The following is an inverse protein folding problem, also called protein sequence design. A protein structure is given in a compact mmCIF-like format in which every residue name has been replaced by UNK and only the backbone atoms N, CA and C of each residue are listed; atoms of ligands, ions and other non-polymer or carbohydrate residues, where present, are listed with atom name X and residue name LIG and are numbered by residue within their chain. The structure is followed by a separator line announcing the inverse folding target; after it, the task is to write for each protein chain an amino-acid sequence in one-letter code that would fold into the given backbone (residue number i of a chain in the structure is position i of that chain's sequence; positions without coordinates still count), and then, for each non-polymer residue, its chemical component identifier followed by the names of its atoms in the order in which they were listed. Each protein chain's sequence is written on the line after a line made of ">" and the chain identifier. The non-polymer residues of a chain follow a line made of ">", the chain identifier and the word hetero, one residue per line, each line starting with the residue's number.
data_IF_697411582880
#
_entry.id   IF_697411582880
#
_cell.length_a   1.000
_cell.length_b   1.000
_cell.length_c   1.000
_cell.angle_alpha   90.00
_cell.angle_beta   90.00
_cell.angle_gamma   90.00
#
_symmetry.space_group_name_H-M   'P 1'
#
loop_
_entity.id
_entity.type
_entity.pdbx_description
1 polymer ?
#
# COMPACT_ATOMS: atom_id res chain seq x y z
N UNK A 1 -22.36 -7.52 -22.44
CA UNK A 1 -21.83 -8.11 -21.69
C UNK A 1 -20.02 -7.71 -20.91
N UNK A 2 -19.81 -7.41 -19.70
CA UNK A 2 -18.73 -7.07 -19.57
C UNK A 2 -17.71 -8.18 -19.12
N UNK A 3 -17.13 -8.61 -19.48
CA UNK A 3 -16.43 -9.95 -19.76
C UNK A 3 -15.53 -9.31 -18.65
N UNK A 4 -15.16 -9.77 -17.83
CA UNK A 4 -13.84 -9.92 -16.88
C UNK A 4 -13.65 -10.55 -15.76
N UNK A 5 -12.50 -10.93 -15.56
CA UNK A 5 -12.23 -11.76 -14.37
C UNK A 5 -12.60 -10.98 -12.52
N UNK A 6 -13.16 -11.81 -11.95
CA UNK A 6 -13.25 -11.53 -10.60
C UNK A 6 -13.06 -12.31 -10.12
N UNK A 7 -12.59 -12.15 -8.43
CA UNK A 7 -12.62 -12.94 -6.87
C UNK A 7 -13.68 -13.31 -6.35
N UNK A 8 -14.20 -13.91 -6.74
CA UNK A 8 -15.62 -14.31 -5.85
C UNK A 8 -14.84 -15.04 -4.32
N UNK A 9 -15.22 -14.37 -2.88
CA UNK A 9 -15.13 -15.07 -1.43
C UNK A 9 -16.27 -15.05 -1.19
N UNK A 10 -16.86 -16.60 -0.69
CA UNK A 10 -17.78 -16.76 -0.29
C UNK A 10 -17.55 -17.44 1.40
N UNK A 11 -18.26 -16.74 2.21
CA UNK A 11 -18.09 -17.05 3.89
C UNK A 11 -18.70 -18.55 4.29
N UNK A 12 -17.76 -18.72 5.27
CA UNK A 12 -18.72 -19.90 6.06
C UNK A 12 -19.84 -20.03 6.11
N UNK A 13 -20.86 -21.14 6.08
CA UNK A 13 -22.53 -21.33 6.74
C UNK A 13 -22.77 -20.62 7.60
N UNK A 14 -21.77 -21.12 8.74
CA UNK A 14 -22.04 -20.85 10.16
C UNK A 14 -22.22 -19.34 10.50
N UNK A 15 -20.79 -18.58 9.81
CA UNK A 15 -20.90 -17.19 9.96
C UNK A 15 -22.22 -16.59 9.37
N UNK A 16 -22.47 -17.22 8.15
CA UNK A 16 -23.78 -16.58 7.18
C UNK A 16 -24.66 -16.45 7.38
N UNK A 17 -25.25 -17.63 8.75
CA UNK A 17 -26.53 -17.25 9.67
C UNK A 17 -26.75 -16.60 10.53
N UNK A 18 -25.86 -16.03 10.90
CA UNK A 18 -25.96 -14.81 12.39
C UNK A 18 -26.45 -13.70 11.86
N UNK A 19 -27.25 -13.05 12.26
CA UNK A 19 -28.10 -11.65 11.67
C UNK A 19 -27.36 -10.96 12.46
N UNK A 20 -26.72 -10.98 13.32
CA UNK A 20 -25.75 -9.67 14.03
C UNK A 20 -24.49 -9.49 12.86
N UNK A 21 -24.20 -10.36 12.67
CA UNK A 21 -22.81 -10.51 11.58
C UNK A 21 -23.17 -10.01 10.53
N UNK A 22 -24.48 -10.57 9.34
CA UNK A 22 -24.69 -9.95 8.57
C UNK A 22 -24.84 -8.51 8.18
N UNK A 23 -25.86 -8.10 9.78
CA UNK A 23 -25.86 -6.58 9.42
C UNK A 23 -24.24 -5.47 9.89
N UNK A 24 -24.11 -6.10 10.39
CA UNK A 24 -21.95 -5.77 10.39
C UNK A 24 -21.25 -6.14 9.66
N UNK A 25 -21.65 -7.09 8.19
CA UNK A 25 -20.84 -7.48 7.06
C UNK A 25 -21.25 -6.81 5.86
N UNK A 26 -22.86 -6.01 5.75
CA UNK A 26 -23.25 -5.51 5.12
C UNK A 26 -22.74 -3.76 5.66
N UNK A 27 -22.71 -3.87 6.69
CA UNK A 27 -21.94 -2.32 6.74
C UNK A 27 -20.85 -2.05 6.28
N UNK A 28 -19.69 -2.69 6.70
CA UNK A 28 -18.22 -2.71 6.74
C UNK A 28 -18.28 -3.17 5.25
N UNK A 29 -18.74 -4.02 4.68
CA UNK A 29 -18.64 -4.17 2.94
C UNK A 29 -19.12 -2.77 2.06
N UNK A 30 -19.93 -2.09 2.48
CA UNK A 30 -20.66 -1.28 1.85
C UNK A 30 -19.32 -0.14 2.02
N UNK A 31 -18.83 0.24 2.91
CA UNK A 31 -17.74 1.22 3.43
C UNK A 31 -16.32 0.84 3.06
N UNK A 32 -15.81 -0.27 3.32
CA UNK A 32 -14.90 -1.11 1.87
C UNK A 32 -14.89 -0.53 0.67
N UNK A 33 -16.06 -0.88 0.06
CA UNK A 33 -16.26 -0.51 -1.21
C UNK A 33 -16.44 1.26 -1.46
N UNK A 34 -16.24 2.04 -0.78
CA UNK A 34 -15.62 3.21 -1.33
C UNK A 34 -14.51 3.54 -1.01
N UNK A 35 -13.71 2.33 -0.30
CA UNK A 35 -11.77 2.83 -0.45
C UNK A 35 -11.36 2.44 -2.05
N UNK A 36 -11.54 3.48 -2.77
CA UNK A 36 -10.48 3.13 -4.10
C UNK A 36 -9.57 3.85 -4.43
N UNK A 37 -7.99 2.58 -4.29
CA UNK A 37 -6.82 3.21 -4.12
C UNK A 37 -5.78 2.05 -4.71
N UNK A 38 -4.54 2.46 -5.80
CA UNK A 38 -4.16 1.51 -6.39
C UNK A 38 -3.76 0.47 -5.53
N UNK A 39 -3.10 0.85 -4.38
CA UNK A 39 -2.76 -0.41 -3.03
C UNK A 39 -4.09 -1.13 -2.42
N UNK A 40 -5.12 -0.96 -2.83
CA UNK A 40 -6.21 -1.50 -1.82
C UNK A 40 -7.12 -2.00 -2.68
N UNK A 41 -7.69 -3.87 -2.45
CA UNK A 41 -8.51 -4.27 -3.39
C UNK A 41 -9.67 -3.55 -4.08
N UNK A 42 -10.18 -3.29 -5.09
CA UNK A 42 -11.28 -2.94 -5.14
C UNK A 42 -12.78 -4.06 -5.23
N UNK A 43 -13.76 -3.39 -3.96
CA UNK A 43 -14.84 -4.23 -3.95
C UNK A 43 -15.67 -3.97 -5.02
N UNK A 44 -16.42 -4.94 -5.72
CA UNK A 44 -17.49 -4.55 -6.63
C UNK A 44 -18.72 -4.61 -6.56
N UNK A 45 -18.57 -5.88 -5.81
CA UNK A 45 -20.29 -6.07 -5.02
C UNK A 45 -20.15 -6.94 -3.86
N UNK A 46 -21.37 -7.36 -3.49
CA UNK A 46 -21.37 -8.25 -2.21
C UNK A 46 -23.30 -8.91 -2.02
N UNK A 47 -23.55 -9.98 -1.26
CA UNK A 47 -24.45 -9.99 -1.41
C UNK A 47 -24.83 -11.99 -1.04
N UNK A 48 -26.12 -11.89 -0.82
CA UNK A 48 -26.61 -13.07 -0.88
C UNK A 48 -26.17 -14.43 -1.60
N UNK A 49 -26.23 -15.65 -1.91
CA UNK A 49 -26.68 -16.65 -2.87
C UNK A 49 -26.87 -17.76 -1.66
N UNK A 50 -28.52 -17.92 -1.56
CA UNK A 50 -29.47 -18.81 -0.51
C UNK A 50 -29.13 -18.05 0.34
N UNK A 51 -28.14 -19.48 1.51
CA UNK A 51 -27.70 -19.11 2.59
C UNK A 51 -26.14 -18.45 3.16
N UNK A 52 -25.76 -18.31 1.76
CA UNK A 52 -24.28 -18.10 1.98
C UNK A 52 -23.89 -16.32 1.54
N UNK A 53 -23.17 -15.69 2.66
CA UNK A 53 -22.56 -14.56 1.85
C UNK A 53 -21.48 -14.31 0.96
N UNK A 54 -21.19 -13.57 0.33
CA UNK A 54 -20.59 -13.64 -1.00
C UNK A 54 -19.84 -12.00 -1.19
N UNK A 55 -18.67 -11.98 -1.70
CA UNK A 55 -17.95 -10.83 -1.86
C UNK A 55 -17.35 -10.95 -3.24
N UNK A 56 -17.56 -9.91 -4.25
CA UNK A 56 -17.06 -10.05 -5.70
C UNK A 56 -16.24 -8.79 -5.50
N UNK A 57 -14.48 -9.20 -5.73
CA UNK A 57 -13.43 -8.16 -6.21
C UNK A 57 -12.40 -8.39 -7.38
N UNK A 58 -12.09 -7.56 -6.76
CA UNK A 58 -11.09 -7.59 -8.18
C UNK A 58 -9.68 -8.43 -8.19
N UNK A 59 -9.71 -9.45 -9.14
CA UNK A 59 -8.82 -10.39 -9.34
C UNK A 59 -7.66 -9.95 -9.52
N UNK A 60 -6.47 -10.49 -9.01
CA UNK A 60 -5.39 -9.94 -8.79
C UNK A 60 -4.86 -11.34 -9.62
N UNK A 61 -3.39 -11.18 -10.46
CA UNK A 61 -2.63 -12.13 -11.79
C UNK A 61 -1.41 -12.37 -10.56
N UNK A 62 -1.17 -13.12 -9.69
CA UNK A 62 -0.32 -13.05 -8.68
C UNK A 62 -0.30 -14.02 -8.00
N UNK A 63 0.66 -13.92 -6.36
CA UNK A 63 0.19 -14.39 -5.42
C UNK A 63 0.40 -13.69 -3.85
N UNK A 64 0.11 -14.12 -3.05
CA UNK A 64 -0.23 -13.08 -1.79
C UNK A 64 1.34 -13.49 -0.95
N UNK A 65 1.51 -12.78 -0.24
CA UNK A 65 3.04 -11.60 0.20
C UNK A 65 3.70 -13.17 0.85
N UNK A 66 2.61 -13.77 1.64
CA UNK A 66 2.97 -15.11 2.33
C UNK A 66 4.01 -16.02 1.71
N UNK A 67 2.94 -15.96 0.75
CA UNK A 67 3.73 -17.20 -0.43
C UNK A 67 5.24 -16.45 -0.79
N UNK A 68 5.09 -15.24 -1.39
CA UNK A 68 6.34 -14.41 -2.08
C UNK A 68 7.55 -14.73 -0.51
N UNK A 69 7.13 -14.81 0.51
CA UNK A 69 7.94 -14.50 1.82
C UNK A 69 8.60 -15.95 2.24
N UNK A 70 7.80 -16.92 1.93
CA UNK A 70 8.05 -18.16 1.93
C UNK A 70 9.14 -18.94 1.11
N UNK A 71 9.31 -18.06 -0.45
CA UNK A 71 10.16 -18.73 -1.53
C UNK A 71 11.32 -18.11 -1.58
N UNK A 72 11.47 -16.60 -1.26
CA UNK A 72 12.45 -15.53 -1.35
C UNK A 72 13.13 -15.54 -0.12
N UNK A 73 12.14 -15.54 1.28
CA UNK A 73 12.88 -14.74 2.33
C UNK A 73 14.64 -15.22 2.75
N UNK A 74 15.32 -14.15 2.81
CA UNK A 74 14.79 -12.85 3.07
C UNK A 74 15.01 -11.90 1.68
N UNK A 75 13.82 -11.22 1.91
CA UNK A 75 14.13 -10.02 0.50
C UNK A 75 14.91 -9.70 0.36
N UNK A 76 15.23 -8.88 -0.47
CA UNK A 76 16.40 -7.29 -1.02
C UNK A 76 15.73 -6.45 -0.20
N UNK A 77 16.60 -5.48 0.08
CA UNK A 77 16.50 -4.20 1.13
C UNK A 77 15.37 -2.72 0.13
N UNK A 78 16.16 -3.34 -1.19
CA UNK A 78 14.86 -2.51 -2.17
C UNK A 78 13.39 -2.56 -2.73
N UNK A 79 13.29 -4.49 -2.74
CA UNK A 79 12.18 -5.00 -3.11
C UNK A 79 11.47 -4.66 -1.64
N UNK A 80 11.69 -5.51 -0.44
CA UNK A 80 11.11 -4.95 0.97
C UNK A 80 10.47 -3.51 0.87
N UNK A 81 11.49 -2.62 0.57
CA UNK A 81 11.06 -1.09 0.78
C UNK A 81 9.68 -1.09 -0.32
N UNK A 82 9.89 -1.57 -1.47
CA UNK A 82 9.14 -1.11 -2.89
C UNK A 82 7.49 -1.33 -1.85
N UNK A 83 7.22 -2.82 -1.65
CA UNK A 83 6.10 -3.54 -1.03
C UNK A 83 5.52 -2.56 0.52
N UNK A 84 6.61 -2.13 0.87
CA UNK A 84 5.97 -1.45 2.74
C UNK A 84 5.96 -0.20 2.10
N UNK A 85 6.50 0.27 0.81
CA UNK A 85 5.54 1.82 0.65
C UNK A 85 4.52 1.80 0.02
N UNK A 86 4.27 0.29 -0.89
CA UNK A 86 2.48 0.42 -1.38
C UNK A 86 1.77 -0.03 -0.60
N UNK A 87 2.22 -1.00 0.70
CA UNK A 87 1.07 -1.21 1.56
C UNK A 87 1.21 -0.28 2.75
N UNK A 88 2.11 0.83 2.95
CA UNK A 88 2.00 2.17 3.68
C UNK A 88 0.90 2.86 3.33
N UNK A 89 1.13 3.08 2.02
CA UNK A 89 -0.11 3.93 1.58
C UNK A 89 -1.33 3.63 1.25
N UNK A 90 -1.46 2.24 0.66
CA UNK A 90 -2.46 2.17 0.80
C UNK A 90 -3.10 2.12 2.45
N UNK A 91 -2.74 1.69 3.34
CA UNK A 91 -3.07 1.75 4.81
C UNK A 91 -3.64 3.42 5.15
N UNK A 92 -2.57 4.03 4.63
CA UNK A 92 -2.76 5.52 4.85
C UNK A 92 -3.81 6.33 4.60
N UNK A 93 -4.19 6.21 3.15
CA UNK A 93 -5.42 6.62 2.67
C UNK A 93 -6.74 5.55 3.30
N UNK A 94 -6.78 4.61 3.50
CA UNK A 94 -7.60 4.06 4.69
C UNK A 94 -8.10 4.32 5.99
N UNK A 95 -6.70 5.30 6.42
CA UNK A 95 -6.67 5.70 7.82
C UNK A 95 -7.07 6.81 7.81
N UNK A 96 -7.05 7.58 6.70
CA UNK A 96 -7.54 8.81 6.41
C UNK A 96 -8.93 9.20 6.05
N UNK A 97 -9.25 7.91 5.60
CA UNK A 97 -11.16 7.81 5.52
C UNK A 97 -11.95 6.93 6.47
N UNK A 98 -10.94 7.35 8.00
CA UNK A 98 -11.81 6.36 9.02
C UNK A 98 -12.00 4.94 9.19
N UNK A 99 -11.13 4.12 8.16
CA UNK A 99 -10.95 2.94 8.45
C UNK A 99 -9.76 2.52 8.96
N UNK A 100 -9.71 1.45 9.88
CA UNK A 100 -8.77 0.53 10.67
C UNK A 100 -8.62 -1.00 9.99
N UNK A 101 -8.18 -1.82 9.35
CA UNK A 101 -7.62 -2.95 8.55
C UNK A 101 -8.10 -3.90 10.20
N UNK A 102 -7.17 -4.01 11.09
CA UNK A 102 -7.21 -4.78 12.54
C UNK A 102 -6.76 -6.26 11.62
N UNK A 103 -6.57 -6.73 10.89
CA UNK A 103 -6.14 -8.06 10.33
C UNK A 103 -4.81 -7.62 9.21
N UNK A 104 -3.79 -6.86 9.52
CA UNK A 104 -2.80 -6.47 8.55
C UNK A 104 -1.74 -7.86 8.66
N UNK A 105 -1.57 -8.99 7.58
CA UNK A 105 -0.80 -9.65 7.20
C UNK A 105 -0.21 -10.28 6.31
N UNK A 106 0.85 -11.14 5.35
CA UNK A 106 1.24 -11.05 4.02
C UNK A 106 -0.20 -11.94 3.64
N UNK A 107 -0.67 -12.28 4.34
CA UNK A 107 -1.70 -12.81 3.54
C UNK A 107 -2.86 -12.36 2.92
N UNK A 108 -2.75 -11.37 3.45
CA UNK A 108 -4.03 -10.01 3.16
C UNK A 108 -3.18 -9.31 2.29
N UNK A 109 -2.32 -9.59 1.64
CA UNK A 109 -1.27 -8.62 0.63
C UNK A 109 -1.11 -8.76 -0.22
N UNK A 110 -1.80 -8.98 -1.65
CA UNK A 110 -1.76 -9.69 -3.11
C UNK A 110 -0.69 -8.74 -4.11
N UNK A 111 0.27 -9.63 -4.53
CA UNK A 111 1.24 -8.88 -5.34
C UNK A 111 1.11 -9.71 -6.59
N UNK A 112 0.71 -8.47 -7.78
CA UNK A 112 1.11 -8.74 -8.80
C UNK A 112 2.20 -9.32 -9.34
N UNK A 113 1.91 -10.04 -10.67
CA UNK A 113 2.93 -9.88 -11.70
C UNK A 113 3.42 -8.66 -12.09
N UNK A 114 3.18 -8.00 -12.04
CA UNK A 114 3.87 -6.69 -12.22
C UNK A 114 4.16 -5.50 -11.32
N UNK A 115 4.60 -6.89 -9.94
CA UNK A 115 5.00 -6.40 -8.62
C UNK A 115 3.93 -5.35 -8.08
N UNK A 116 2.75 -4.47 -8.33
CA UNK A 116 1.65 -4.38 -7.69
C UNK A 116 1.04 -4.48 -6.68
N UNK A 117 1.74 -3.97 -5.40
CA UNK A 117 0.81 -4.51 -3.84
C UNK A 117 -0.82 -3.77 -3.78
N UNK A 118 -1.43 -4.47 -3.57
CA UNK A 118 -2.76 -4.42 -3.07
C UNK A 118 -3.13 -5.28 -1.81
N UNK A 119 -3.83 -4.63 -0.79
CA UNK A 119 -4.38 -5.00 0.41
C UNK A 119 -5.80 -5.49 -0.17
N UNK A 120 -6.27 -6.55 0.86
CA UNK A 120 -7.76 -6.80 0.49
C UNK A 120 -8.30 -7.32 2.16
N UNK A 121 -9.72 -7.81 2.15
CA UNK A 121 -9.95 -7.95 3.55
C UNK A 121 -10.03 -6.92 4.25
N UNK A 122 -10.24 -5.55 4.34
CA UNK A 122 -10.55 -4.31 5.05
C UNK A 122 -12.17 -4.90 5.60
N UNK A 123 -12.50 -4.29 7.02
CA UNK A 123 -13.53 -4.89 7.82
C UNK A 123 -13.45 -6.28 8.31
N UNK A 124 -13.36 -7.03 7.49
CA UNK A 124 -13.90 -8.56 7.54
C UNK A 124 -13.79 -9.14 9.09
N UNK A 125 -12.61 -8.54 9.64
CA UNK A 125 -12.03 -8.37 11.16
C UNK A 125 -13.17 -8.36 12.16
N UNK A 126 -12.80 -7.13 11.63
CA UNK A 126 -14.07 -6.33 13.15
C UNK A 126 -15.63 -6.97 12.87
N UNK A 127 -16.22 -7.10 11.92
CA UNK A 127 -17.28 -7.79 11.30
C UNK A 127 -17.39 -9.19 12.83
N UNK A 128 -15.63 -9.85 12.43
CA UNK A 128 -16.03 -11.31 13.15
C UNK A 128 -15.39 -11.10 14.54
N UNK A 129 -15.00 -10.17 15.16
CA UNK A 129 -14.48 -10.03 16.48
C UNK A 129 -15.65 -9.32 17.23
N UNK A 130 -16.76 -9.33 16.92
CA UNK A 130 -18.30 -9.10 17.39
C UNK A 130 -19.04 -10.41 18.09
N UNK A 131 -18.60 -11.12 17.09
CA UNK A 131 -19.98 -12.95 17.92
C UNK A 131 -18.41 -13.32 18.28
N UNK A 132 -17.49 -13.13 18.29
CA UNK A 132 -16.87 -13.56 19.65
C UNK A 132 -16.17 -12.99 20.73
N UNK A 133 -17.23 -11.63 20.82
CA UNK A 133 -17.56 -10.99 22.32
C UNK A 133 -18.81 -11.80 23.03
N UNK A 134 -19.37 -11.66 22.10
CA UNK A 134 -20.87 -12.37 22.82
C UNK A 134 -20.70 -14.06 23.13
N UNK A 135 -19.78 -14.81 22.08
CA UNK A 135 -19.27 -16.19 22.70
C UNK A 135 -18.25 -16.19 23.75
N UNK A 136 -18.18 -16.39 24.80
CA UNK A 136 -16.73 -16.72 25.97
C UNK A 136 -15.94 -17.96 25.21
N UNK A 137 -15.70 -17.46 23.96
CA UNK A 137 -14.98 -18.70 23.33
C UNK A 137 -13.22 -18.33 23.20
N UNK A 138 -11.96 -18.60 23.93
CA UNK A 138 -10.99 -18.13 23.38
C UNK A 138 -10.37 -18.85 21.72
N UNK A 139 -11.13 -17.88 20.98
CA UNK A 139 -11.26 -18.31 19.40
C UNK A 139 -10.54 -16.73 19.24
N UNK A 140 -9.30 -17.22 19.44
CA UNK A 140 -8.01 -15.70 19.19
C UNK A 140 -8.20 -15.99 17.22
N UNK A 141 -9.29 -15.05 16.97
CA UNK A 141 -9.43 -14.83 15.06
C UNK A 141 -8.04 -14.06 14.59
N UNK A 142 -7.66 -14.85 13.48
CA UNK A 142 -6.39 -14.79 12.99
C UNK A 142 -5.57 -15.35 13.07
N UNK A 143 -3.81 -14.30 12.46
CA UNK A 143 -2.71 -15.07 12.95
C UNK A 143 -2.15 -14.66 13.73
N UNK A 144 -1.78 -14.82 15.35
CA UNK A 144 -1.62 -14.21 16.22
C UNK A 144 0.02 -13.54 16.15
N UNK A 145 0.81 -14.03 15.22
CA UNK A 145 1.82 -13.46 14.64
C UNK A 145 2.13 -12.18 14.35
N UNK A 146 1.09 -11.18 14.13
CA UNK A 146 1.71 -10.24 13.85
C UNK A 146 0.12 -9.27 14.04
N UNK A 147 -0.62 -9.87 15.50
CA UNK A 147 -1.24 -8.88 16.09
C UNK A 147 -0.51 -7.69 17.01
N UNK A 148 -1.17 -6.57 17.24
CA UNK A 148 -0.50 -5.49 18.04
C UNK A 148 -0.36 -5.83 19.64
N UNK A 149 0.32 -5.30 20.35
CA UNK A 149 -0.05 -5.43 22.15
C UNK A 149 -1.19 -4.83 22.80
N UNK A 150 -2.09 -3.80 21.74
CA UNK A 150 -3.26 -3.64 22.02
C UNK A 150 -4.77 -4.64 21.75
N UNK A 151 -4.00 -5.12 20.37
CA UNK A 151 -5.38 -6.28 20.42
C UNK A 151 -5.06 -8.07 21.02
N UNK A 152 -3.62 -7.99 21.55
CA UNK A 152 -3.66 -8.80 22.56
C UNK A 152 -3.66 -8.29 23.77
N UNK A 153 -4.14 -7.41 24.21
CA UNK A 153 -5.04 -6.91 25.63
C UNK A 153 -6.55 -6.77 25.01
N UNK A 154 -7.00 -6.88 24.17
CA UNK A 154 -8.67 -6.81 23.99
C UNK A 154 -8.98 -5.14 23.53
N UNK A 155 -8.30 -3.89 23.40
CA UNK A 155 -8.30 -3.12 23.83
C UNK A 155 -8.56 -2.37 22.22
N UNK A 156 -9.85 -0.93 21.96
CA UNK A 156 -10.14 -0.35 21.22
C UNK A 156 -9.15 -0.59 19.97
N UNK A 157 -9.46 -0.64 18.47
CA UNK A 157 -8.81 -0.68 17.15
C UNK A 157 -8.26 0.79 17.49
N UNK A 158 -7.21 1.07 16.72
CA UNK A 158 -6.65 2.74 15.98
C UNK A 158 -5.65 2.49 15.19
N UNK A 159 -5.29 3.24 14.37
CA UNK A 159 -4.49 3.09 12.84
C UNK A 159 -3.26 2.78 13.31
N UNK A 160 -2.95 2.67 14.76
CA UNK A 160 -1.14 2.32 15.27
C UNK A 160 -1.53 1.12 14.98
N UNK A 161 -2.47 -0.09 15.55
CA UNK A 161 -2.15 -1.51 15.53
C UNK A 161 -2.14 -1.66 13.97
N UNK A 162 -2.81 -1.38 12.99
CA UNK A 162 -2.18 -1.75 11.61
C UNK A 162 -0.73 -1.29 10.81
N UNK A 163 -0.17 0.06 11.72
CA UNK A 163 1.16 0.19 11.87
C UNK A 163 2.45 -1.22 12.40
N UNK A 164 1.73 -0.95 13.62
CA UNK A 164 2.37 -1.99 14.56
C UNK A 164 2.90 -3.77 13.51
N UNK A 165 1.53 -4.03 12.57
CA UNK A 165 1.54 -4.98 12.05
C UNK A 165 2.30 -5.26 11.00
N UNK A 166 2.43 -4.11 10.29
CA UNK A 166 3.31 -3.75 8.89
C UNK A 166 4.51 -3.59 9.45
N UNK A 167 4.45 -3.17 10.71
CA UNK A 167 6.40 -3.38 10.98
C UNK A 167 7.07 -5.07 11.18
N UNK A 168 5.96 -6.03 11.80
CA UNK A 168 5.83 -7.43 11.50
C UNK A 168 5.90 -7.64 10.47
N UNK A 169 5.26 -7.54 9.88
CA UNK A 169 5.90 -7.96 7.90
C UNK A 169 7.01 -6.85 7.37
N UNK A 170 7.20 -6.17 7.92
CA UNK A 170 9.03 -5.23 7.41
C UNK A 170 9.64 -6.71 7.97
N UNK A 171 9.62 -6.18 9.68
CA UNK A 171 10.99 -7.38 10.02
C UNK A 171 11.12 -8.94 9.10
N UNK A 172 9.67 -9.17 8.77
CA UNK A 172 9.79 -10.70 8.02
C UNK A 172 10.51 -10.51 7.12
N UNK A 173 9.95 -9.81 6.29
CA UNK A 173 10.76 -9.28 4.96
C UNK A 173 12.05 -8.92 4.99
N UNK A 174 12.87 -8.41 5.49
CA UNK A 174 14.43 -8.31 5.62
C UNK A 174 15.01 -9.37 6.03
N UNK A 175 14.47 -9.78 7.16
CA UNK A 175 15.57 -11.18 7.98
C UNK A 175 14.89 -12.38 7.99
N UNK A 176 13.76 -12.01 7.42
CA UNK A 176 13.33 -14.19 6.93
C UNK A 176 12.80 -14.62 7.69
N UNK A 177 12.72 -13.67 9.17
CA UNK A 177 12.27 -14.55 10.18
C UNK A 177 11.32 -13.60 11.04
N UNK A 178 10.13 -14.16 11.95
CA UNK A 178 9.23 -12.99 12.67
C UNK A 178 10.36 -12.98 13.98
N UNK A 179 9.68 -11.67 14.30
CA UNK A 179 10.37 -10.67 15.20
C UNK A 179 9.80 -11.83 16.76
N UNK A 180 8.70 -12.29 17.19
CA UNK A 180 8.06 -12.95 17.97
C UNK A 180 7.57 -14.21 17.54
N UNK A 181 7.96 -15.93 17.85
CA UNK A 181 7.49 -16.72 17.90
C UNK A 181 7.31 -17.52 18.94
N UNK A 182 6.58 -18.44 18.93
CA UNK A 182 5.86 -19.16 20.09
C UNK A 182 4.68 -20.26 19.84
N UNK A 183 4.79 -21.63 20.41
CA UNK A 183 4.22 -22.53 19.87
C UNK A 183 2.72 -22.32 20.56
N UNK A 184 2.88 -21.59 21.81
CA UNK A 184 1.33 -21.34 22.87
C UNK A 184 0.88 -19.55 22.34
N UNK A 185 -0.19 -19.96 22.11
CA UNK A 185 -0.52 -17.85 21.53
C UNK A 185 -0.73 -17.67 22.81
N UNK A 186 -0.98 -17.50 23.77
CA UNK A 186 -0.86 -16.71 25.40
C UNK A 186 0.71 -16.55 25.30
N UNK A 187 1.89 -17.24 25.19
CA UNK A 187 3.14 -16.91 25.07
C UNK A 187 3.63 -15.97 23.90
N UNK A 188 2.95 -16.20 22.98
CA UNK A 188 3.05 -15.46 21.77
C UNK A 188 2.15 -13.76 22.05
N UNK A 189 1.41 -13.67 22.59
CA UNK A 189 0.52 -12.56 22.80
C UNK A 189 1.18 -11.92 23.89
N UNK A 190 2.01 -12.38 25.19
CA UNK A 190 3.20 -11.57 26.20
C UNK A 190 4.10 -11.12 25.21
N UNK A 191 4.94 -11.63 24.19
CA UNK A 191 5.60 -11.25 23.61
C UNK A 191 5.57 -10.02 23.02
N UNK A 192 4.51 -10.32 22.29
CA UNK A 192 4.01 -8.82 21.74
C UNK A 192 3.69 -7.96 22.67
N UNK A 193 3.05 -7.99 23.79
CA UNK A 193 3.10 -6.97 25.01
C UNK A 193 4.14 -6.80 25.26
N UNK A 194 5.04 -7.31 25.73
CA UNK A 194 6.11 -6.68 26.50
C UNK A 194 7.44 -7.17 26.14
N UNK A 195 7.87 -7.99 25.36
CA UNK A 195 9.39 -8.35 25.14
C UNK A 195 9.93 -7.34 23.78
N UNK A 196 10.82 -7.28 23.65
CA UNK A 196 11.72 -6.33 22.67
C UNK A 196 12.00 -7.05 21.84
N UNK A 197 12.27 -6.66 19.94
CA UNK A 197 12.60 -7.91 19.30
C UNK A 197 14.13 -7.62 19.43
N UNK A 198 14.57 -8.70 18.65
CA UNK A 198 16.34 -8.22 18.60
C UNK A 198 16.25 -7.49 17.76
N UNK A 199 16.98 -6.40 17.80
CA UNK A 199 17.32 -5.61 16.02
C UNK A 199 17.42 -6.45 14.47
N UNK A 200 16.62 -6.03 13.48
CA UNK A 200 16.80 -6.74 12.24
C UNK A 200 18.26 -6.82 12.28
N UNK A 201 18.89 -5.14 11.98
CA UNK A 201 20.50 -5.23 11.70
C UNK A 201 21.43 -6.72 12.46
N UNK A 202 20.50 -7.10 13.80
CA UNK A 202 21.59 -7.74 14.42
C UNK A 202 21.73 -9.17 13.48
N UNK A 203 20.18 -9.64 12.78
CA UNK A 203 20.08 -10.54 11.58
C UNK A 203 20.60 -10.59 10.65
N UNK A 204 20.50 -9.54 9.99
CA UNK A 204 20.88 -9.20 8.97
C UNK A 204 21.66 -7.61 8.52
N UNK A 205 22.67 -7.84 8.61
CA UNK A 205 23.68 -7.12 8.72
C UNK A 205 23.32 -6.19 7.26
N UNK A 206 23.32 -6.29 6.60
CA UNK A 206 22.90 -5.02 5.20
C UNK A 206 21.87 -4.43 5.33
N UNK A 207 21.10 -4.18 6.20
CA UNK A 207 19.79 -3.78 6.75
C UNK A 207 20.71 -2.23 6.91
N UNK A 208 20.15 -1.50 6.45
CA UNK A 208 20.64 0.40 6.71
C UNK A 208 20.24 0.22 8.01
N UNK A 209 20.77 1.11 9.56
CA UNK A 209 20.40 1.72 10.36
C UNK A 209 19.06 2.63 10.37
N UNK A 210 18.98 3.50 9.23
CA UNK A 210 17.65 3.89 9.45
C UNK A 210 16.25 2.89 8.83
N UNK A 211 16.44 2.10 8.18
CA UNK A 211 15.51 1.34 8.14
C UNK A 211 15.51 0.28 9.47
N UNK A 212 16.48 -0.09 10.22
CA UNK A 212 16.33 -0.95 11.57
C UNK A 212 15.68 -0.28 11.89
N UNK A 213 15.91 1.43 12.29
CA UNK A 213 15.39 2.34 13.72
C UNK A 213 14.05 2.47 13.22
N UNK A 214 13.70 2.40 11.96
CA UNK A 214 11.94 2.43 11.55
C UNK A 214 11.18 1.36 11.70
N UNK A 215 11.94 0.33 11.74
CA UNK A 215 11.04 -1.07 12.00
C UNK A 215 11.40 -0.87 13.64
N UNK A 216 12.26 -1.00 14.46
CA UNK A 216 11.83 -1.19 15.82
C UNK A 216 10.85 0.29 16.15
N UNK A 217 10.88 1.08 15.70
CA UNK A 217 9.71 2.23 15.76
C UNK A 217 8.59 1.77 15.62
N UNK A 218 7.84 0.87 14.56
CA UNK A 218 6.95 0.53 14.19
C UNK A 218 6.63 -0.68 15.32
N UNK A 219 7.78 -1.27 16.26
CA UNK A 219 7.29 -2.17 16.63
C UNK A 219 7.38 -1.98 18.28
N UNK A 220 7.42 -0.99 18.57
CA UNK A 220 7.35 0.05 20.18
C UNK A 220 6.38 -0.30 20.56
N UNK A 221 6.21 -0.52 22.32
CA UNK A 221 5.01 -1.30 22.28
C UNK A 221 3.50 -0.28 23.04
N UNK A 222 4.41 0.91 23.30
CA UNK A 222 3.56 1.80 23.38
C UNK A 222 2.98 2.47 22.06
N UNK A 223 1.72 2.56 21.80
CA UNK A 223 0.95 3.02 20.45
C UNK A 223 1.50 4.29 20.23
N UNK A 224 1.89 5.53 21.15
CA UNK A 224 2.07 6.69 21.14
C UNK A 224 3.59 6.88 20.30
N UNK A 225 4.67 5.93 20.90
CA UNK A 225 5.60 5.73 20.00
C UNK A 225 5.75 5.58 19.07
N UNK A 226 4.78 4.67 18.32
CA UNK A 226 5.06 4.44 17.09
C UNK A 226 4.87 5.84 15.56
N UNK A 227 4.82 5.28 14.73
CA UNK A 227 4.13 5.90 13.69
C UNK A 227 2.57 6.41 13.76
N UNK A 228 1.71 7.23 13.47
CA UNK A 228 0.36 7.37 14.49
C UNK A 228 -0.61 7.15 13.44
N UNK A 229 -0.26 6.36 11.95
CA UNK A 229 -0.91 6.04 10.71
C UNK A 229 -0.50 5.14 9.61
N UNK A 230 -0.65 5.20 9.03
CA UNK A 230 0.00 4.62 7.73
C UNK A 230 0.48 5.53 6.84
N UNK A 231 -0.27 6.91 6.19
CA UNK A 231 0.86 7.96 5.65
C UNK A 231 2.25 8.75 6.41
N UNK A 232 2.28 8.59 7.91
CA UNK A 232 3.16 8.55 9.16
C UNK A 232 4.72 8.03 8.81
N UNK A 233 3.69 6.28 8.41
CA UNK A 233 5.01 5.42 8.11
C UNK A 233 5.57 5.54 6.54
N UNK A 234 4.79 5.83 5.81
CA UNK A 234 5.01 6.14 4.14
C UNK A 234 6.22 7.21 4.14
N UNK A 235 5.95 8.28 4.75
CA UNK A 235 6.58 9.19 4.74
C UNK A 235 8.06 9.06 5.25
N UNK A 236 8.01 8.16 6.21
CA UNK A 236 9.22 7.32 7.11
C UNK A 236 10.17 6.62 6.08
N UNK A 237 9.73 5.93 5.27
CA UNK A 237 10.05 4.37 4.35
C UNK A 237 10.30 5.62 2.99
N UNK A 238 9.87 6.63 2.76
CA UNK A 238 10.11 7.54 1.49
C UNK A 238 11.79 7.90 2.07
N UNK A 239 11.91 8.64 2.97
CA UNK A 239 13.18 9.28 3.70
C UNK A 239 14.37 8.18 3.56
N UNK A 240 13.76 7.06 4.13
CA UNK A 240 14.73 5.97 3.91
C UNK A 240 15.27 5.76 2.53
N UNK A 241 14.77 5.16 1.50
CA UNK A 241 14.18 5.22 0.11
C UNK A 241 15.40 6.27 -0.09
N UNK A 242 15.02 7.73 -0.59
CA UNK A 242 16.19 8.96 -0.73
C UNK A 242 17.02 8.85 -0.39
N UNK A 243 17.71 8.27 0.86
CA UNK A 243 18.85 8.11 1.32
C UNK A 243 19.78 7.09 0.58
N UNK A 244 18.75 5.38 0.56
CA UNK A 244 19.61 4.88 -0.17
C UNK A 244 20.15 4.78 -1.81
N UNK A 245 19.29 5.75 -2.22
CA UNK A 245 19.40 6.29 -3.85
C UNK A 245 20.70 7.05 -4.01
N UNK A 246 20.43 8.02 -2.82
CA UNK A 246 21.51 9.22 -3.16
C UNK A 246 22.89 8.36 -2.87
N UNK A 247 23.01 7.74 -1.66
CA UNK A 247 24.50 6.62 -1.66
C UNK A 247 24.82 5.96 -3.17
N UNK A 248 23.75 5.58 -3.51
CA UNK A 248 24.39 5.14 -4.41
C UNK A 248 24.87 5.80 -5.89
N UNK A 249 24.19 6.84 -5.90
CA UNK A 249 24.43 8.04 -7.08
C UNK A 249 25.70 8.98 -6.88
N UNK A 250 26.35 8.68 -5.41
CA UNK A 250 28.18 9.20 -5.47
C UNK A 250 29.10 8.16 -6.05
N UNK A 251 28.83 7.46 -6.22
CA UNK A 251 29.67 6.03 -6.78
C UNK A 251 29.78 6.07 -8.18
N UNK A 252 29.22 7.31 -8.84
CA UNK A 252 29.85 7.28 -10.03
C UNK A 252 30.53 8.68 -10.50
N UNK A 253 31.79 8.17 -10.76
CA UNK A 253 32.80 9.46 -10.92
C UNK A 253 31.70 10.43 -12.34
N UNK A 254 32.03 11.70 -11.99
CA UNK A 254 31.78 12.84 -12.48
C UNK A 254 32.84 13.05 -13.65
N UNK A 255 32.69 12.24 -14.80
CA UNK A 255 33.43 12.70 -15.97
C UNK A 255 33.52 14.22 -15.98
N UNK A 256 34.52 14.80 -15.41
CA UNK A 256 34.64 16.28 -15.99
C UNK A 256 34.68 16.47 -17.51
N UNK A 257 33.93 17.12 -17.93
CA UNK A 257 34.30 17.33 -19.96
C UNK A 257 35.33 17.68 -20.01
N UNK A 258 35.98 18.07 -19.40
CA UNK A 258 37.99 18.80 -19.81
C UNK A 258 38.80 17.61 -20.35
N UNK A 259 38.12 16.38 -19.94
CA UNK A 259 39.22 14.97 -20.03
C UNK A 259 38.88 14.50 -21.44
N UNK A 260 37.86 14.74 -22.24
CA UNK A 260 37.63 14.26 -23.30
C UNK A 260 37.93 15.37 -24.67
N UNK A 261 38.50 16.88 -24.60
CA UNK A 261 38.84 17.46 -25.15
C UNK A 261 40.39 17.22 -25.86
N UNK A 262 41.23 16.76 -25.09
CA UNK A 262 42.72 16.71 -24.99
C UNK A 262 43.06 15.42 -26.28
N UNK A 263 42.05 14.52 -26.19
CA UNK A 263 42.53 13.40 -27.44
C UNK A 263 41.89 13.38 -28.62
N UNK A 264 41.21 14.50 -29.18
CA UNK A 264 41.03 14.87 -30.33
C UNK A 264 41.53 15.74 -31.30
N UNK A 265 42.73 16.01 -31.50
CA UNK A 265 44.00 17.24 -31.71
C UNK A 265 44.81 16.41 -32.47
N UNK A 266 44.31 15.46 -33.62
CA UNK A 266 45.39 14.77 -33.93
C UNK A 266 44.57 14.26 -35.04
N UNK A 267 43.56 14.33 -35.82
CA UNK A 267 43.21 13.70 -37.48
C UNK A 267 41.92 14.99 -37.56
N UNK A 268 41.47 15.63 -38.04
CA UNK A 268 40.95 16.26 -39.43
C UNK A 268 41.62 17.09 -40.50
N UNK A 269 42.29 16.63 -41.29
CA UNK A 269 41.67 17.17 -42.61
C UNK A 269 40.77 16.77 -43.52
N UNK A 270 40.22 17.43 -44.31
CA UNK A 270 39.19 17.67 -45.30
C UNK A 270 37.96 16.39 -45.23
N UNK A 271 37.26 18.03 -44.70
CA UNK A 271 35.54 17.30 -45.88
C UNK A 271 34.62 18.55 -45.58
N UNK A 272 34.28 18.96 -46.50
CA UNK A 272 33.62 20.34 -46.86
C UNK A 272 32.46 20.58 -46.14
N UNK A 273 31.99 21.53 -46.00
CA UNK A 273 30.66 22.31 -45.23
C UNK A 273 29.37 22.10 -46.13
N UNK A 274 28.05 21.68 -45.79
CA UNK A 274 26.96 21.46 -46.11
C UNK A 274 26.26 21.96 -45.31
N UNK A 275 26.25 22.85 -44.98
CA UNK A 275 24.75 24.02 -43.84
C UNK A 275 23.35 23.39 -44.30
N UNK A 276 22.80 22.96 -43.75
CA UNK A 276 21.22 22.84 -43.29
C UNK A 276 20.83 22.46 -42.03
N UNK A 277 21.06 23.86 -41.14
CA UNK A 277 19.90 23.96 -39.82
C UNK A 277 18.36 23.23 -40.09
N UNK A 278 18.14 22.32 -39.02
CA UNK A 278 16.81 22.29 -39.05
C UNK A 278 16.01 22.93 -38.08
N UNK A 279 15.48 23.82 -38.14
CA UNK A 279 14.56 24.70 -37.37
C UNK A 279 13.55 23.83 -36.30
N UNK A 280 13.91 23.44 -35.52
CA UNK A 280 13.61 22.88 -34.07
C UNK A 280 12.64 23.71 -34.09
N UNK A 281 10.89 23.49 -34.52
CA UNK A 281 9.67 24.20 -34.13
C UNK A 281 9.13 23.76 -32.93
N UNK A 282 9.74 24.94 -31.61
CA UNK A 282 8.69 24.26 -30.24
C UNK A 282 7.84 23.99 -30.14
N UNK A 283 7.05 22.78 -29.93
CA UNK A 283 6.19 22.32 -30.05
C UNK A 283 5.24 22.99 -28.78
N UNK A 284 5.81 23.32 -27.98
CA UNK A 284 5.09 24.02 -26.27
C UNK A 284 4.18 25.70 -26.97
N UNK A 285 4.69 26.30 -28.35
CA UNK A 285 3.83 28.03 -28.47
C UNK A 285 2.67 27.11 -29.17
N UNK A 286 3.27 25.54 -30.12
CA UNK A 286 1.74 25.49 -30.72
C UNK A 286 0.64 24.70 -29.88
N UNK A 287 0.67 24.47 -28.52
CA UNK A 287 0.14 23.14 -27.92
C UNK A 287 -0.11 24.17 -27.56
N UNK A 288 0.18 25.79 -26.64
CA UNK A 288 -0.16 27.07 -25.84
C UNK A 288 -1.96 27.45 -27.30
N UNK A 289 -1.26 27.58 -28.39
CA UNK A 289 -2.10 28.68 -29.01
C UNK A 289 -3.61 28.04 -28.61
N UNK A 290 -3.41 26.29 -29.59
CA UNK A 290 -4.36 25.57 -29.17
C UNK A 290 -5.00 25.69 -28.19
N UNK A 291 -4.84 25.30 -26.73
CA UNK A 291 -5.61 25.23 -25.40
C UNK A 291 -5.94 26.79 -25.55
N UNK A 292 -5.54 27.80 -26.01
CA UNK A 292 -6.33 29.01 -26.10
C UNK A 292 -7.61 29.46 -27.19
N UNK A 293 -7.52 28.77 -28.21
CA UNK A 293 -8.41 28.49 -28.57
C UNK A 293 -9.82 27.71 -28.73
N UNK A 294 -9.18 26.87 -27.81
CA UNK A 294 -10.49 25.78 -27.27
C UNK A 294 -10.77 26.20 -26.16
N UNK A 295 -10.67 27.47 -24.88
CA UNK A 295 -10.82 28.22 -24.08
C UNK A 295 -11.60 28.69 -24.43
N UNK A 296 -11.72 29.72 -25.56
CA UNK A 296 -12.21 30.81 -26.17
C UNK A 296 -13.30 30.40 -26.77
N UNK A 297 -13.02 29.35 -27.28
CA UNK A 297 -14.31 29.06 -28.23
C UNK A 297 -15.52 28.04 -27.84
N UNK A 298 -15.13 27.28 -26.68
CA UNK A 298 -15.93 26.25 -25.96
C UNK A 298 -16.59 26.42 -24.99
N UNK A 299 -16.17 27.95 -23.98
CA UNK A 299 -16.88 28.70 -23.22
C UNK A 299 -18.15 29.09 -23.54
N UNK A 300 -17.81 29.99 -24.38
CA UNK A 300 -18.77 31.35 -24.80
C UNK A 300 -20.59 30.49 -24.44
N UNK A 301 -20.13 29.73 -25.82
CA UNK A 301 -21.35 29.05 -26.44
C UNK A 301 -22.32 27.84 -24.72
N UNK A 302 -21.35 27.43 -24.37
CA UNK A 302 -21.55 26.83 -22.86
C UNK A 302 -22.04 27.55 -21.74
N UNK A 303 -21.82 28.76 -22.00
CA UNK A 303 -22.53 29.95 -21.11
C UNK A 303 -23.44 30.97 -21.24
N UNK A 304 -23.56 31.00 -22.88
CA UNK A 304 -24.93 31.69 -23.67
C UNK A 304 -26.15 30.42 -23.42
N UNK A 305 -25.98 29.01 -23.70
CA UNK A 305 -26.74 28.09 -23.05
C UNK A 305 -27.43 27.95 -22.06
N UNK A 306 -26.62 27.68 -20.61
CA UNK A 306 -27.05 28.18 -18.93
C UNK A 306 -27.89 29.40 -18.75
N UNK A 307 -27.34 30.66 -19.07
CA UNK A 307 -28.34 31.83 -18.89
C UNK A 307 -29.24 31.69 -19.66
N UNK A 308 -29.43 31.57 -21.04
CA UNK A 308 -30.33 31.44 -21.45
C UNK A 308 -31.43 30.38 -21.12
N UNK A 309 -31.42 28.84 -20.84
CA UNK A 309 -31.83 28.10 -19.73
C UNK A 309 -32.69 28.63 -18.48
N UNK A 310 -31.59 29.11 -17.78
CA UNK A 310 -32.15 30.46 -15.97
C UNK A 310 -33.25 31.28 -16.47
N UNK A 311 -33.05 31.74 -17.57
CA UNK A 311 -34.15 32.56 -17.87
C UNK A 311 -35.75 32.15 -18.82
N UNK A 312 -35.15 30.70 -19.22
CA UNK A 312 -36.84 30.05 -19.18
C UNK A 312 -37.41 29.47 -17.96
N UNK A 313 -36.87 29.00 -17.08
CA UNK A 313 -37.61 28.97 -15.86
C UNK A 313 -38.28 29.71 -15.00
N UNK A 314 -37.99 31.17 -15.31
CA UNK A 314 -38.41 32.20 -14.96
C UNK A 314 -39.59 32.91 -15.20
N UNK A 315 -40.05 32.64 -15.95
CA UNK A 315 -41.29 32.72 -16.63
C UNK A 315 -42.81 31.67 -16.25
#
# INVERSE_FOLDING_TARGET
>A
MLERKVALKILKKELSRDQSFQNKFRSEAKASASLIHPNIITTFDFGFDGDRLYIVMEYIDGADLKTIINQNSPLSISLALDYLLQASKGLGFAHQSGFVHCDVKPQNMLVSKSGILKITDFGIARALDTISREEKYDVVWGSPYYFSPEQASGKAPSPAIDVYSLGVIAYELVTGKLPFLAEDSAELAKMHRSELPIPPKDINTEIPESLNQSILKALSKDPADRYQNGEEFHCGLISIQQILYSSHSTLIPVIKPESILKTRKGQISDIQEESSSPKTMQFSTILMAIMALLLVGGLIPFWLYVILSINSLNR
#
